data_IF_685840328547
#
_entry.id   IF_685840328547
#
_cell.length_a   1.000
_cell.length_b   1.000
_cell.length_c   1.000
_cell.angle_alpha   90.00
_cell.angle_beta   90.00
_cell.angle_gamma   90.00
#
_symmetry.space_group_name_H-M   'P 1'
#
loop_
_entity.id
_entity.type
_entity.pdbx_description
1 polymer ?
#
# COMPACT_ATOMS: atom_id res chain seq x y z
N UNK A 1 -17.71 33.11 3.16
CA UNK A 1 -18.26 31.70 2.57
C UNK A 1 -17.55 31.03 2.91
N UNK A 2 -18.14 30.47 3.67
CA UNK A 2 -17.11 29.26 4.52
C UNK A 2 -17.40 28.08 3.58
N UNK A 3 -16.08 27.65 3.66
CA UNK A 3 -15.87 26.31 2.62
C UNK A 3 -16.74 25.20 3.51
N UNK A 4 -17.45 24.11 2.94
CA UNK A 4 -18.15 23.27 3.34
C UNK A 4 -17.88 21.69 3.25
N UNK A 5 -16.74 21.28 4.59
CA UNK A 5 -16.02 20.43 5.15
C UNK A 5 -16.85 18.78 4.60
N UNK A 6 -18.00 18.62 4.46
CA UNK A 6 -19.06 17.67 4.00
C UNK A 6 -18.53 17.59 2.56
N UNK A 7 -18.98 18.47 1.43
CA UNK A 7 -19.09 19.12 0.37
C UNK A 7 -17.33 18.41 -0.01
N UNK A 8 -16.48 18.52 0.69
CA UNK A 8 -14.93 18.37 0.22
C UNK A 8 -14.63 16.80 0.70
N UNK A 9 -15.10 16.02 1.51
CA UNK A 9 -14.94 14.86 2.13
C UNK A 9 -15.69 14.04 0.86
N UNK A 10 -16.61 14.45 0.37
CA UNK A 10 -17.39 13.66 -0.70
C UNK A 10 -16.38 13.95 -1.97
N UNK A 11 -15.88 14.74 -2.31
CA UNK A 11 -14.85 15.09 -3.50
C UNK A 11 -13.81 14.10 -3.11
N UNK A 12 -13.31 14.03 -2.34
CA UNK A 12 -11.96 13.60 -1.32
C UNK A 12 -12.23 11.81 -1.87
N UNK A 13 -13.31 11.23 -2.46
CA UNK A 13 -13.39 9.81 -2.24
C UNK A 13 -12.74 9.31 -3.47
N UNK A 14 -12.12 8.62 -3.50
CA UNK A 14 -11.27 8.15 -4.94
C UNK A 14 -12.23 6.95 -5.28
N UNK A 15 -12.15 7.15 -7.00
CA UNK A 15 -13.39 6.40 -7.21
C UNK A 15 -13.04 5.07 -8.00
N UNK A 16 -11.25 4.86 -8.27
CA UNK A 16 -10.77 4.23 -9.39
C UNK A 16 -9.87 2.63 -8.27
N UNK A 17 -10.18 1.70 -8.51
CA UNK A 17 -9.37 0.57 -7.95
C UNK A 17 -9.33 -0.43 -8.82
N UNK A 18 -8.05 -1.19 -9.09
CA UNK A 18 -8.07 -2.31 -10.15
C UNK A 18 -8.13 -3.32 -9.66
N UNK A 19 -9.48 -4.16 -9.83
CA UNK A 19 -9.46 -5.76 -9.24
C UNK A 19 -8.75 -6.88 -9.49
N UNK A 20 -8.84 -7.73 -8.70
CA UNK A 20 -7.91 -8.85 -9.29
C UNK A 20 -8.37 -9.71 -10.81
N UNK A 21 -9.52 -9.33 -10.46
CA UNK A 21 -10.21 -10.32 -12.28
C UNK A 21 -9.94 -9.18 -13.22
N UNK A 22 -9.84 -7.94 -12.69
CA UNK A 22 -9.61 -7.05 -14.44
C UNK A 22 -7.96 -7.20 -14.58
N UNK A 23 -7.14 -8.13 -14.10
CA UNK A 23 -5.96 -8.57 -13.98
C UNK A 23 -5.81 -9.97 -15.15
N UNK A 24 -4.95 -9.63 -16.18
CA UNK A 24 -5.65 -11.10 -17.27
C UNK A 24 -4.82 -12.21 -16.77
N UNK A 25 -4.84 -13.38 -17.04
CA UNK A 25 -4.65 -14.44 -16.65
C UNK A 25 -3.19 -15.09 -17.45
N UNK A 26 -3.15 -14.31 -18.76
CA UNK A 26 -1.95 -14.31 -19.48
C UNK A 26 -0.67 -13.92 -18.96
N UNK A 27 0.40 -13.70 -19.23
CA UNK A 27 1.86 -13.67 -18.71
C UNK A 27 2.00 -12.35 -19.93
N UNK A 28 2.12 -11.10 -18.79
CA UNK A 28 2.47 -9.53 -19.27
C UNK A 28 3.96 -9.11 -19.73
N UNK A 29 4.21 -8.72 -21.01
CA UNK A 29 5.24 -8.18 -20.48
C UNK A 29 5.31 -6.57 -20.18
N UNK A 30 6.72 -6.17 -20.02
CA UNK A 30 6.33 -4.89 -18.48
C UNK A 30 5.80 -3.46 -19.11
N UNK A 31 5.49 -3.15 -20.52
CA UNK A 31 4.97 -2.13 -21.03
C UNK A 31 3.46 -2.35 -20.92
N UNK A 32 2.84 -3.74 -21.10
CA UNK A 32 1.61 -4.32 -21.34
C UNK A 32 1.19 -3.69 -19.49
N UNK A 33 2.19 -3.96 -18.50
CA UNK A 33 1.69 -3.78 -17.19
C UNK A 33 1.94 -2.23 -16.77
N UNK A 34 2.64 -1.55 -16.93
CA UNK A 34 2.38 0.08 -17.11
C UNK A 34 1.37 0.49 -17.62
N UNK A 35 0.83 -0.07 -18.81
CA UNK A 35 -0.58 0.46 -19.33
C UNK A 35 -1.57 -0.01 -18.49
N UNK A 36 -1.49 -1.17 -17.96
CA UNK A 36 -3.00 -1.71 -17.48
C UNK A 36 -2.65 -1.16 -15.97
N UNK A 37 -1.55 -0.37 -15.44
CA UNK A 37 -1.81 0.29 -13.74
C UNK A 37 -1.40 1.71 -14.70
N UNK A 38 -1.49 1.99 -15.53
CA UNK A 38 -1.80 3.74 -15.70
C UNK A 38 -3.62 3.82 -15.82
N UNK A 39 -4.16 2.66 -16.39
CA UNK A 39 -5.31 3.10 -16.74
C UNK A 39 -6.61 2.55 -15.51
N UNK A 40 -5.80 2.31 -14.29
CA UNK A 40 -6.34 1.85 -13.45
C UNK A 40 -6.33 2.53 -12.24
N UNK A 41 -4.98 3.07 -12.08
CA UNK A 41 -4.41 4.18 -11.12
C UNK A 41 -3.94 5.22 -11.70
N UNK A 42 -3.77 5.35 -12.53
CA UNK A 42 -3.04 7.03 -13.25
C UNK A 42 -3.61 7.98 -13.47
N UNK A 43 -5.05 7.98 -13.60
CA UNK A 43 -5.96 9.41 -13.52
C UNK A 43 -5.89 10.22 -12.80
N UNK A 44 -5.57 10.19 -11.67
CA UNK A 44 -6.38 11.48 -10.75
C UNK A 44 -4.66 12.11 -10.15
N UNK A 45 -3.78 12.21 -10.59
CA UNK A 45 -2.37 13.32 -10.42
C UNK A 45 -1.88 13.62 -9.23
N UNK A 46 -1.88 12.39 -8.78
CA UNK A 46 -1.85 12.46 -7.20
C UNK A 46 -0.79 11.21 -6.75
N UNK A 47 -0.58 10.50 -8.02
CA UNK A 47 0.41 9.27 -7.54
C UNK A 47 1.56 9.19 -8.63
N UNK A 48 2.72 9.22 -8.54
CA UNK A 48 3.58 8.80 -9.39
C UNK A 48 3.43 7.38 -10.36
N UNK A 49 3.22 7.58 -12.02
CA UNK A 49 2.76 6.70 -12.56
C UNK A 49 4.28 5.69 -12.37
N UNK A 50 3.27 4.05 -12.33
CA UNK A 50 4.67 3.08 -12.52
C UNK A 50 5.32 3.05 -14.12
N UNK A 51 6.86 3.13 -13.45
CA UNK A 51 7.85 3.21 -14.48
C UNK A 51 8.56 2.04 -14.51
N UNK A 52 9.22 1.95 -16.05
CA UNK A 52 10.03 0.41 -16.02
C UNK A 52 11.35 0.35 -15.33
N UNK A 53 11.53 1.52 -14.38
CA UNK A 53 12.83 1.75 -13.53
C UNK A 53 12.37 1.00 -12.46
N UNK A 54 11.16 1.40 -11.68
CA UNK A 54 10.88 1.38 -10.29
C UNK A 54 10.20 -0.55 -10.28
N UNK A 55 9.77 -0.87 -11.77
CA UNK A 55 9.50 -2.64 -11.85
C UNK A 55 10.82 -3.74 -11.80
N UNK A 56 11.70 -2.84 -12.44
CA UNK A 56 13.11 -3.22 -12.18
C UNK A 56 13.70 -3.49 -10.89
N UNK A 57 13.46 -2.30 -10.04
CA UNK A 57 14.32 -1.51 -8.71
C UNK A 57 13.70 -2.47 -7.68
N UNK A 58 12.17 -2.93 -7.80
CA UNK A 58 11.37 -4.15 -7.25
C UNK A 58 11.74 -5.30 -7.41
N UNK A 59 11.86 -5.99 -8.64
CA UNK A 59 12.42 -7.20 -8.38
C UNK A 59 14.09 -7.44 -8.32
N UNK A 60 15.00 -6.57 -8.69
CA UNK A 60 16.58 -6.15 -7.77
C UNK A 60 16.51 -5.79 -6.03
N UNK A 61 15.55 -5.38 -6.00
CA UNK A 61 15.46 -5.71 -4.25
C UNK A 61 15.03 -6.94 -3.50
N UNK A 62 14.05 -7.82 -4.55
CA UNK A 62 13.51 -8.73 -3.85
C UNK A 62 12.04 -8.90 -3.62
N UNK A 63 11.37 -7.51 -3.86
CA UNK A 63 10.16 -6.96 -3.38
C UNK A 63 8.92 -7.94 -4.54
N UNK A 64 9.38 -8.63 -5.42
CA UNK A 64 8.54 -9.64 -6.66
C UNK A 64 9.34 -10.67 -6.65
N UNK A 65 8.58 -11.79 -7.02
CA UNK A 65 9.11 -12.78 -7.11
C UNK A 65 10.16 -13.06 -8.22
N UNK A 66 11.26 -13.97 -8.46
CA UNK A 66 11.69 -13.87 -9.69
C UNK A 66 10.62 -14.38 -10.85
N UNK A 67 11.34 -13.25 -12.02
CA UNK A 67 10.66 -13.06 -13.55
C UNK A 67 11.13 -14.05 -14.30
N UNK A 68 10.34 -14.65 -15.38
CA UNK A 68 11.03 -15.65 -16.36
C UNK A 68 10.57 -15.03 -17.77
N UNK A 69 11.90 -15.38 -18.24
CA UNK A 69 11.38 -14.92 -19.83
C UNK A 69 11.13 -13.34 -20.34
N UNK A 70 11.30 -12.27 -18.94
CA UNK A 70 10.33 -11.06 -19.40
C UNK A 70 9.19 -10.98 -19.65
N UNK A 71 8.19 -11.86 -19.12
CA UNK A 71 6.91 -12.00 -18.84
C UNK A 71 6.54 -11.92 -17.59
N UNK A 72 5.32 -11.30 -16.80
CA UNK A 72 5.00 -11.21 -15.66
C UNK A 72 3.91 -11.65 -15.53
N UNK A 73 3.76 -12.53 -14.68
CA UNK A 73 2.42 -13.60 -13.96
C UNK A 73 1.80 -12.82 -13.70
N UNK A 74 0.20 -12.59 -12.87
CA UNK A 74 -0.22 -12.06 -12.23
C UNK A 74 -0.38 -11.75 -10.77
N UNK A 75 0.20 -13.13 -10.17
CA UNK A 75 1.29 -12.62 -9.39
C UNK A 75 2.02 -11.66 -9.46
N UNK A 76 2.96 -11.61 -10.31
CA UNK A 76 3.93 -10.68 -9.83
C UNK A 76 3.37 -9.01 -10.17
N UNK A 77 1.74 -8.78 -11.33
CA UNK A 77 1.45 -7.62 -11.01
C UNK A 77 0.73 -7.42 -9.62
N UNK A 78 -0.03 -8.38 -8.98
CA UNK A 78 -0.16 -8.03 -7.57
C UNK A 78 0.37 -8.16 -6.63
N UNK A 79 1.58 -8.33 -6.46
CA UNK A 79 2.68 -7.95 -5.38
C UNK A 79 3.28 -6.32 -5.84
N UNK A 80 3.16 -6.04 -7.67
CA UNK A 80 3.49 -4.64 -7.94
C UNK A 80 1.96 -3.68 -7.36
N UNK A 81 1.36 -3.88 -7.51
CA UNK A 81 0.12 -3.30 -6.90
C UNK A 81 -0.06 -3.16 -5.55
N UNK A 82 0.43 -4.20 -4.97
CA UNK A 82 0.64 -4.26 -3.22
C UNK A 82 1.70 -3.31 -3.10
N UNK A 83 2.72 -3.23 -3.48
CA UNK A 83 4.18 -2.12 -3.31
C UNK A 83 3.43 -0.84 -4.05
N UNK A 84 2.74 -0.48 -5.39
CA UNK A 84 2.22 0.39 -5.25
C UNK A 84 1.63 1.18 -3.94
N UNK A 85 0.14 0.59 -3.40
CA UNK A 85 -0.73 0.72 -2.63
C UNK A 85 0.06 0.70 -0.95
N UNK A 86 0.83 0.58 -0.49
CA UNK A 86 1.54 0.41 0.87
C UNK A 86 2.71 1.31 0.49
N UNK A 87 3.55 1.76 -0.52
CA UNK A 87 4.52 2.83 -0.40
C UNK A 87 4.61 3.91 -0.15
N UNK A 88 3.01 4.66 0.36
CA UNK A 88 2.92 6.14 0.28
C UNK A 88 2.42 6.08 2.20
N UNK A 89 2.31 4.85 2.87
CA UNK A 89 2.07 4.64 4.20
C UNK A 89 3.34 4.16 4.59
N UNK A 90 3.27 3.06 3.96
CA UNK A 90 4.99 1.90 4.56
C UNK A 90 6.12 2.47 3.70
N UNK A 91 7.72 2.55 4.68
CA UNK A 91 9.21 2.68 4.04
C UNK A 91 8.87 1.44 2.99
N UNK A 92 9.81 1.50 1.79
CA UNK A 92 10.20 0.59 0.57
C UNK A 92 10.78 -0.91 1.78
N UNK A 93 11.58 -0.82 2.82
CA UNK A 93 12.31 -1.54 3.70
C UNK A 93 11.04 -2.30 4.73
N UNK A 94 9.78 -1.63 4.79
CA UNK A 94 8.39 -2.29 5.96
C UNK A 94 8.17 -2.99 5.21
N UNK A 95 7.76 -2.43 3.49
CA UNK A 95 7.12 -2.71 2.56
C UNK A 95 7.11 -4.54 1.73
N UNK A 96 8.99 -4.64 2.16
CA UNK A 96 9.66 -5.82 1.80
C UNK A 96 9.50 -6.68 3.08
N UNK A 97 9.48 -6.34 3.87
CA UNK A 97 8.87 -7.06 5.37
C UNK A 97 8.20 -7.56 5.07
N UNK A 98 6.75 -7.01 4.99
CA UNK A 98 5.56 -7.48 4.73
C UNK A 98 5.22 -8.54 3.79
N UNK A 99 5.90 -7.98 2.56
CA UNK A 99 5.73 -8.96 1.00
C UNK A 99 6.43 -10.29 1.54
N UNK A 100 7.54 -10.43 1.77
CA UNK A 100 8.45 -11.27 2.37
C UNK A 100 7.69 -12.31 3.06
N UNK A 101 7.37 -11.71 4.18
CA UNK A 101 7.22 -12.37 5.26
C UNK A 101 5.25 -13.13 5.22
N UNK A 102 4.58 -12.12 3.97
CA UNK A 102 3.45 -13.13 3.34
C UNK A 102 3.63 -13.86 2.41
N UNK A 103 4.67 -13.81 1.30
CA UNK A 103 5.35 -15.37 0.86
C UNK A 103 6.15 -16.64 1.43
N UNK A 104 6.52 -16.29 3.01
CA UNK A 104 7.37 -17.38 3.75
C UNK A 104 6.38 -17.76 4.54
N UNK A 105 4.68 -17.67 4.43
CA UNK A 105 4.03 -18.02 5.12
C UNK A 105 2.94 -18.75 4.17
N UNK A 106 3.46 -18.97 2.75
CA UNK A 106 2.79 -19.18 1.67
C UNK A 106 2.06 -18.63 1.09
N UNK A 107 1.88 -17.44 1.58
CA UNK A 107 0.48 -16.67 0.53
C UNK A 107 1.12 -16.21 -0.79
N UNK A 108 0.29 -17.13 -2.35
CA UNK A 108 0.55 -16.84 -3.55
C UNK A 108 -0.33 -15.76 -4.01
N UNK A 109 -0.35 -16.20 -5.63
CA UNK A 109 -1.54 -15.70 -6.54
C UNK A 109 -3.05 -15.88 -5.90
N UNK A 110 -3.35 -16.43 -5.46
CA UNK A 110 -4.69 -16.62 -4.62
C UNK A 110 -5.21 -16.57 -3.54
N UNK A 111 -4.07 -15.91 -2.91
CA UNK A 111 -4.16 -15.54 -1.30
C UNK A 111 -3.68 -14.13 -1.75
N UNK A 112 -3.36 -13.41 -2.21
CA UNK A 112 -3.23 -11.94 -2.69
C UNK A 112 -3.95 -11.71 -3.70
N UNK A 113 -4.69 -11.92 -4.46
CA UNK A 113 -6.32 -11.86 -5.18
C UNK A 113 -6.83 -11.67 -3.92
N UNK A 114 -7.54 -12.33 -2.94
CA UNK A 114 -8.70 -12.66 -1.61
C UNK A 114 -8.05 -11.43 -1.18
N UNK A 115 -6.75 -10.83 -0.93
CA UNK A 115 -6.65 -10.03 0.38
C UNK A 115 -6.76 -8.62 -0.37
N UNK A 116 -6.98 -8.55 -2.05
CA UNK A 116 -7.60 -7.26 -2.81
C UNK A 116 -8.55 -7.57 -3.00
N UNK A 117 -9.66 -8.18 -3.26
CA UNK A 117 -10.81 -8.59 -3.27
C UNK A 117 -11.82 -8.35 -1.37
N UNK A 118 -10.86 -8.70 -0.49
CA UNK A 118 -11.59 -8.53 1.03
C UNK A 118 -11.00 -6.60 1.21
N UNK A 119 -9.44 -6.04 0.82
CA UNK A 119 -9.48 -4.63 0.83
C UNK A 119 -10.58 -3.74 0.05
N UNK A 120 -10.91 -4.27 -1.04
CA UNK A 120 -11.99 -3.54 -1.70
C UNK A 120 -13.75 -3.54 -1.40
N UNK A 121 -13.85 -4.82 -0.96
CA UNK A 121 -15.09 -5.12 0.09
C UNK A 121 -15.30 -4.00 1.41
N UNK A 122 -14.16 -3.86 1.87
CA UNK A 122 -14.24 -3.43 3.19
C UNK A 122 -13.90 -1.72 2.98
N UNK A 123 -13.59 -1.50 1.80
CA UNK A 123 -12.97 0.25 1.26
C UNK A 123 -14.99 0.71 1.05
N UNK A 124 -15.72 0.18 0.79
CA UNK A 124 -16.55 0.69 0.43
C UNK A 124 -17.88 0.84 2.24
N UNK A 125 -17.75 -0.30 2.69
CA UNK A 125 -18.09 0.05 3.85
C UNK A 125 -17.40 0.77 4.58
N UNK A 126 -16.00 1.47 4.65
CA UNK A 126 -15.56 2.14 5.61
C UNK A 126 -15.72 3.72 4.79
N UNK A 127 -15.74 3.75 3.86
CA UNK A 127 -15.72 5.01 3.07
C UNK A 127 -17.03 5.85 3.66
N UNK A 128 -18.03 4.83 3.66
CA UNK A 128 -19.29 5.24 3.77
C UNK A 128 -18.92 6.00 5.48
N UNK A 129 -18.62 5.02 6.65
CA UNK A 129 -18.72 5.55 7.93
C UNK A 129 -17.32 6.43 8.52
N UNK A 130 -16.64 6.56 7.54
CA UNK A 130 -15.54 7.75 7.51
C UNK A 130 -16.09 9.01 7.36
N UNK A 131 -17.29 9.00 6.22
CA UNK A 131 -18.24 10.62 6.14
C UNK A 131 -18.60 10.63 6.87
N UNK A 132 -19.26 9.83 8.03
CA UNK A 132 -20.17 10.14 9.13
C UNK A 132 -19.38 10.19 10.41
N UNK A 133 -17.98 9.67 10.56
CA UNK A 133 -17.01 9.96 11.24
C UNK A 133 -16.53 11.34 11.69
N UNK A 134 -16.18 11.55 10.17
CA UNK A 134 -15.64 13.12 10.08
C UNK A 134 -16.57 14.25 9.85
N UNK A 135 -17.67 14.04 9.54
CA UNK A 135 -18.34 15.20 9.73
C UNK A 135 -18.57 15.03 11.51
N UNK A 136 -18.86 14.25 12.63
CA UNK A 136 -18.74 14.04 13.81
C UNK A 136 -17.93 15.07 14.22
N UNK A 137 -16.32 15.02 13.88
CA UNK A 137 -15.15 15.39 14.15
C UNK A 137 -15.14 17.03 13.73
N UNK A 138 -15.56 17.18 12.84
CA UNK A 138 -15.96 18.76 12.25
C UNK A 138 -16.48 19.33 13.40
N UNK A 139 -17.93 18.78 13.99
CA UNK A 139 -18.85 19.46 14.77
C UNK A 139 -18.52 19.54 16.46
N UNK A 140 -18.19 18.45 16.99
CA UNK A 140 -18.00 18.45 17.81
C UNK A 140 -16.57 18.83 18.55
N UNK A 141 -15.59 18.99 17.60
CA UNK A 141 -14.76 20.14 17.43
C UNK A 141 -14.83 21.65 17.41
N UNK A 142 -15.99 21.98 16.93
CA UNK A 142 -16.18 23.42 16.16
C UNK A 142 -15.36 23.58 15.26
N UNK A 143 -14.81 22.82 14.60
CA UNK A 143 -14.11 23.62 12.99
C UNK A 143 -14.47 24.55 12.14
N UNK A 144 -13.90 25.39 11.72
CA UNK A 144 -14.45 26.74 10.96
C UNK A 144 -13.88 26.86 9.46
N UNK A 145 -13.71 26.10 8.44
CA UNK A 145 -13.01 26.35 7.35
C UNK A 145 -13.63 27.69 6.66
N UNK A 146 -13.44 28.99 7.44
CA UNK A 146 -13.88 30.41 7.11
C UNK A 146 -12.64 31.19 7.26
N UNK A 147 -11.74 30.80 7.83
CA UNK A 147 -10.12 31.32 7.62
C UNK A 147 -9.27 30.82 7.03
N UNK A 148 -8.21 31.50 7.29
CA UNK A 148 -6.69 30.88 6.32
C UNK A 148 -6.36 30.32 7.58
N UNK A 149 -6.72 30.65 8.96
CA UNK A 149 -5.82 30.29 10.17
C UNK A 149 -6.15 28.94 10.83
N UNK A 150 -7.73 28.67 10.34
CA UNK A 150 -8.48 27.74 10.75
C UNK A 150 -8.34 27.13 10.31
N UNK A 151 -8.35 27.27 8.68
CA UNK A 151 -7.92 25.88 7.61
C UNK A 151 -6.70 25.35 7.22
N UNK A 152 -5.50 26.17 7.97
CA UNK A 152 -4.00 25.96 8.11
C UNK A 152 -4.25 25.12 9.57
N UNK A 153 -4.70 25.48 10.40
CA UNK A 153 -4.93 24.46 11.58
C UNK A 153 -5.25 23.23 11.45
N UNK A 154 -7.10 22.90 10.97
CA UNK A 154 -7.02 21.86 10.91
C UNK A 154 -6.56 21.24 9.66
N UNK A 155 -5.47 21.37 8.23
CA UNK A 155 -4.84 21.02 7.49
C UNK A 155 -3.66 20.62 8.54
N UNK A 156 -2.76 21.01 9.47
CA UNK A 156 -1.98 20.59 10.62
C UNK A 156 -2.49 18.95 11.73
N UNK A 157 -3.64 18.94 12.27
CA UNK A 157 -4.61 18.15 12.44
C UNK A 157 -5.00 17.23 11.87
N UNK A 158 -5.31 17.24 10.87
CA UNK A 158 -5.03 16.10 9.42
C UNK A 158 -3.87 15.62 9.12
N UNK A 159 -2.77 16.51 9.18
CA UNK A 159 -1.09 15.39 9.08
C UNK A 159 -1.00 14.88 10.25
N UNK A 160 -1.24 14.96 11.65
CA UNK A 160 -1.39 14.51 12.58
C UNK A 160 -1.58 13.05 12.68
N UNK A 161 -2.92 13.47 12.53
CA UNK A 161 -3.63 11.84 12.20
C UNK A 161 -3.10 11.12 11.47
N UNK A 162 -2.59 11.40 9.91
CA UNK A 162 -2.14 10.71 9.06
C UNK A 162 -1.21 10.00 9.06
N UNK A 163 -0.13 10.97 10.39
CA UNK A 163 1.24 10.16 10.82
C UNK A 163 0.73 8.94 11.85
N UNK A 164 -0.36 9.21 12.68
CA UNK A 164 -0.88 8.40 13.79
C UNK A 164 -0.84 7.32 12.88
N UNK A 165 -2.12 7.24 11.89
CA UNK A 165 -1.78 5.88 11.59
C UNK A 165 -0.82 5.47 10.26
N UNK A 166 -0.28 6.28 10.12
CA UNK A 166 0.87 5.68 9.78
C UNK A 166 2.20 4.83 10.53
N UNK A 167 2.13 5.41 11.48
CA UNK A 167 2.96 4.76 12.85
C UNK A 167 1.89 3.76 12.99
N UNK A 168 0.60 3.52 13.21
CA UNK A 168 0.37 2.26 13.61
C UNK A 168 0.37 1.09 12.19
N UNK A 169 0.34 1.49 10.97
CA UNK A 169 0.28 0.58 10.25
C UNK A 169 1.68 0.20 10.10
N UNK A 170 2.88 0.91 10.27
CA UNK A 170 4.44 0.45 10.97
C UNK A 170 4.40 -0.71 11.47
N UNK A 171 3.62 -0.54 12.97
CA UNK A 171 3.80 -1.31 13.87
C UNK A 171 2.88 -2.69 13.81
N UNK A 172 2.04 -2.65 13.34
CA UNK A 172 0.98 -3.39 12.76
C UNK A 172 2.21 -4.64 12.02
N UNK A 173 2.96 -4.07 10.96
CA UNK A 173 4.25 -4.56 9.51
C UNK A 173 4.94 -5.31 10.77
N UNK A 174 5.36 -4.78 12.24
CA UNK A 174 6.30 -5.41 12.97
C UNK A 174 6.01 -6.34 13.79
N UNK A 175 4.63 -6.27 14.46
CA UNK A 175 4.34 -7.33 14.88
C UNK A 175 3.83 -8.92 14.40
N UNK A 176 3.37 -8.63 12.82
CA UNK A 176 2.86 -9.97 12.06
C UNK A 176 4.22 -10.19 11.19
N UNK A 177 4.77 -9.82 11.00
CA UNK A 177 6.35 -9.74 10.08
C UNK A 177 7.65 -9.60 10.65
N UNK A 178 7.83 -10.39 11.87
CA UNK A 178 9.10 -10.06 12.45
C UNK A 178 10.23 -10.35 11.45
N UNK A 179 11.54 -9.49 11.42
CA UNK A 179 12.43 -9.69 11.02
C UNK A 179 13.24 -11.38 11.05
N UNK A 180 13.60 -11.87 9.90
CA UNK A 180 14.07 -13.59 10.60
C UNK A 180 15.23 -13.40 11.39
N UNK A 181 15.17 -14.41 12.35
CA UNK A 181 16.31 -14.45 13.36
C UNK A 181 17.55 -14.23 12.88
N UNK A 182 18.49 -13.47 13.52
CA UNK A 182 19.92 -13.67 13.00
C UNK A 182 20.44 -14.86 13.07
N UNK A 183 21.15 -15.55 12.07
CA UNK A 183 21.93 -16.77 11.72
C UNK A 183 22.74 -17.06 13.03
N UNK A 184 21.81 -18.26 13.77
CA UNK A 184 23.23 -18.65 15.09
C UNK A 184 24.36 -18.85 14.54
N UNK A 185 25.75 -18.41 14.82
CA UNK A 185 27.03 -18.38 14.46
C UNK A 185 27.29 -20.12 14.92
N UNK A 186 27.52 -20.44 13.66
CA UNK A 186 28.20 -22.15 13.80
C UNK A 186 29.66 -22.02 14.98
N UNK A 187 29.43 -22.87 15.88
CA UNK A 187 30.17 -23.07 16.77
C UNK A 187 31.49 -23.86 15.99
N UNK A 188 32.74 -23.08 16.03
CA UNK A 188 33.66 -23.84 15.54
C UNK A 188 34.26 -25.12 16.35
N UNK A 189 33.89 -26.17 15.49
CA UNK A 189 34.41 -27.18 15.83
C UNK A 189 35.66 -27.05 16.39
N UNK A 190 35.97 -27.69 17.53
CA UNK A 190 37.66 -28.26 17.86
C UNK A 190 38.57 -28.68 17.63
N UNK A 191 39.56 -27.98 17.00
CA UNK A 191 40.72 -28.45 16.17
C UNK A 191 40.96 -30.12 16.59
N UNK A 192 41.24 -31.03 16.12
CA UNK A 192 41.47 -32.34 16.90
C UNK A 192 42.71 -31.44 16.63
N UNK A 193 43.80 -31.76 18.01
CA UNK A 193 45.40 -31.82 18.33
C UNK A 193 45.63 -32.72 17.99
N UNK A 194 47.45 -33.51 17.37
CA UNK A 194 47.75 -34.46 16.58
C UNK A 194 48.07 -35.98 17.80
#
# INVERSE_FOLDING_TARGET
MGIDAEKLLQRSRRNKILHPDDIPELDLYIDQIISLMCAHLGSEGEREPLTRTMIHNYSKAGLISPVRGKKYSKEHILQMLAIYSLKNTLSIAQVKRVLTGAAASGMGEAELARCFETQIARRDAIDARLGETAQRIVEENQIKLDTPEEVLSFLLTLTDITDTLSRFAAAISEEYFPDPEPPKKKEKKPKKMP
#
